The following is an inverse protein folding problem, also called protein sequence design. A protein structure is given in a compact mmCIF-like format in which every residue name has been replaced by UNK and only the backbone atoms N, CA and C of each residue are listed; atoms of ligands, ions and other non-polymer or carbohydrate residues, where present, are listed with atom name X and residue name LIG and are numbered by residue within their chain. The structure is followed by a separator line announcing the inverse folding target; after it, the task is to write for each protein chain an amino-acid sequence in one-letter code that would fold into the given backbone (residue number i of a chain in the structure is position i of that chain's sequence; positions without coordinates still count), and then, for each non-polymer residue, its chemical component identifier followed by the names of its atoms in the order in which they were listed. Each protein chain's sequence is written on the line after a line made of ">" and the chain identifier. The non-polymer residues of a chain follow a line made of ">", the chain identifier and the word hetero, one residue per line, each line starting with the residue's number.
data_IF_631497626639
#
_entry.id   IF_631497626639
#
_cell.length_a   1.000
_cell.length_b   1.000
_cell.length_c   1.000
_cell.angle_alpha   90.00
_cell.angle_beta   90.00
_cell.angle_gamma   90.00
#
_symmetry.space_group_name_H-M   'P 1'
#
loop_
_entity.id
_entity.type
_entity.pdbx_description
1 polymer ?
#
# COMPACT_ATOMS: atom_id res chain seq x y z
N UNK A 1 -28.07 -21.88 19.63
CA UNK A 1 -26.93 -20.92 19.71
C UNK A 1 -26.93 -19.89 19.17
N UNK A 2 -26.62 -18.91 20.15
CA UNK A 2 -26.41 -17.55 19.08
C UNK A 2 -24.91 -17.41 18.02
N UNK A 3 -25.48 -17.28 16.74
CA UNK A 3 -24.41 -17.43 15.37
C UNK A 3 -23.49 -16.82 15.89
N UNK A 4 -23.04 -15.80 16.22
CA UNK A 4 -21.90 -14.65 16.50
C UNK A 4 -21.27 -15.62 17.64
N UNK A 5 -22.00 -16.13 18.78
CA UNK A 5 -21.31 -17.29 20.07
C UNK A 5 -20.60 -18.42 19.09
N UNK A 6 -21.09 -18.99 18.47
CA UNK A 6 -20.59 -20.11 17.35
C UNK A 6 -19.31 -20.19 16.70
N UNK A 7 -19.11 -19.03 16.22
CA UNK A 7 -18.28 -18.20 15.10
C UNK A 7 -17.02 -17.77 16.05
N UNK A 8 -17.74 -16.93 17.43
CA UNK A 8 -16.40 -16.65 18.75
C UNK A 8 -16.10 -17.51 19.10
N UNK A 9 -16.64 -19.09 19.75
CA UNK A 9 -15.86 -20.03 20.21
C UNK A 9 -15.02 -20.86 19.32
N UNK A 10 -15.26 -21.30 17.52
CA UNK A 10 -14.80 -21.51 16.67
C UNK A 10 -13.44 -20.66 16.53
N UNK A 11 -12.89 -19.44 16.71
CA UNK A 11 -12.30 -18.69 16.72
C UNK A 11 -11.08 -18.82 17.74
N UNK A 12 -11.72 -18.86 18.47
CA UNK A 12 -10.95 -18.78 20.04
C UNK A 12 -10.47 -20.85 20.32
N UNK A 13 -11.33 -21.69 19.69
CA UNK A 13 -10.71 -22.70 19.70
C UNK A 13 -9.24 -22.79 18.57
N UNK A 14 -9.46 -21.59 17.57
CA UNK A 14 -8.19 -21.84 16.24
C UNK A 14 -6.96 -21.04 17.36
N UNK A 15 -7.46 -20.56 18.63
CA UNK A 15 -6.02 -19.53 19.25
C UNK A 15 -6.33 -18.30 19.07
N UNK A 16 -7.27 -17.72 18.67
CA UNK A 16 -7.53 -16.43 18.39
C UNK A 16 -7.91 -15.60 19.52
N UNK A 17 -7.32 -14.74 19.80
CA UNK A 17 -8.22 -13.49 21.16
C UNK A 17 -9.22 -12.57 20.54
N UNK A 18 -9.82 -12.71 20.70
CA UNK A 18 -11.01 -11.94 20.11
C UNK A 18 -11.31 -10.54 20.66
N UNK A 19 -11.52 -9.42 19.93
CA UNK A 19 -12.06 -8.02 20.93
C UNK A 19 -13.21 -8.00 20.71
N UNK A 20 -14.36 -8.21 21.76
CA UNK A 20 -15.80 -8.13 21.81
C UNK A 20 -16.09 -9.34 21.43
N UNK A 21 -17.66 -9.26 20.86
CA UNK A 21 -18.76 -10.38 20.11
C UNK A 21 -18.26 -10.29 18.95
N UNK A 22 -18.45 -11.10 17.61
CA UNK A 22 -18.56 -10.99 15.80
C UNK A 22 -19.68 -9.98 16.31
N UNK A 23 -20.24 -9.72 14.99
CA UNK A 23 -21.30 -8.40 14.91
C UNK A 23 -21.45 -8.81 13.39
N UNK A 24 -23.09 -8.92 13.32
CA UNK A 24 -23.27 -9.45 11.78
C UNK A 24 -23.02 -8.00 11.36
N UNK A 25 -22.86 -7.70 10.00
CA UNK A 25 -22.14 -7.12 8.89
C UNK A 25 -24.16 -6.31 8.44
N UNK A 26 -23.95 -4.87 8.37
CA UNK A 26 -25.15 -4.38 8.13
C UNK A 26 -26.16 -4.65 6.99
N UNK A 27 -25.42 -5.05 5.99
CA UNK A 27 -25.57 -5.60 5.08
C UNK A 27 -26.32 -6.97 4.62
N UNK A 28 -26.16 -8.07 5.68
CA UNK A 28 -26.32 -9.16 5.63
C UNK A 28 -25.42 -10.18 5.07
N UNK A 29 -24.09 -9.51 4.71
CA UNK A 29 -23.01 -10.02 3.96
C UNK A 29 -22.25 -10.85 4.78
N UNK A 30 -22.66 -11.73 6.07
CA UNK A 30 -22.02 -12.59 6.65
C UNK A 30 -21.33 -11.48 8.48
N UNK A 31 -20.42 -12.32 9.62
CA UNK A 31 -20.09 -11.49 10.43
C UNK A 31 -18.76 -10.41 9.96
N UNK A 32 -18.47 -9.60 11.36
CA UNK A 32 -17.11 -9.34 11.27
C UNK A 32 -16.64 -9.71 13.05
N UNK A 33 -15.54 -9.88 12.86
CA UNK A 33 -14.75 -10.67 14.04
C UNK A 33 -13.85 -10.05 14.40
N UNK A 34 -13.68 -9.06 15.25
CA UNK A 34 -12.36 -8.02 15.49
C UNK A 34 -11.38 -9.24 16.98
N UNK A 35 -10.06 -9.86 16.21
CA UNK A 35 -9.00 -10.25 16.41
C UNK A 35 -8.02 -9.49 16.96
N UNK A 36 -7.37 -9.60 18.22
CA UNK A 36 -5.99 -8.92 18.94
C UNK A 36 -4.78 -9.79 18.34
N UNK A 37 -3.98 -8.76 17.68
CA UNK A 37 -2.90 -9.07 17.39
C UNK A 37 -1.86 -8.30 18.25
N UNK A 38 -0.35 -8.87 18.55
CA UNK A 38 0.38 -8.19 19.06
C UNK A 38 1.50 -8.11 18.18
N UNK A 39 2.65 -7.47 18.31
CA UNK A 39 3.90 -7.37 17.88
C UNK A 39 5.03 -7.54 18.77
N UNK A 40 6.07 -8.66 18.36
CA UNK A 40 7.27 -8.75 19.20
C UNK A 40 8.20 -7.23 18.59
N UNK A 41 9.14 -7.57 19.53
CA UNK A 41 10.65 -6.32 19.02
C UNK A 41 11.20 -6.30 17.60
N UNK A 42 11.14 -7.33 17.62
CA UNK A 42 11.23 -7.67 15.65
C UNK A 42 10.45 -7.06 14.72
N UNK A 43 9.28 -6.81 15.40
CA UNK A 43 7.84 -6.04 14.32
C UNK A 43 7.08 -7.52 13.99
N UNK A 44 7.56 -9.02 14.40
CA UNK A 44 6.38 -9.74 13.75
C UNK A 44 5.22 -10.30 14.90
N UNK A 45 4.02 -10.22 14.09
CA UNK A 45 2.85 -10.02 14.19
C UNK A 45 2.85 -11.41 15.04
N UNK A 46 1.71 -11.50 16.29
CA UNK A 46 1.45 -12.81 16.63
C UNK A 46 0.00 -12.37 17.12
N UNK A 47 -1.33 -13.24 16.32
CA UNK A 47 -1.04 -14.14 15.89
C UNK A 47 -0.90 -13.59 14.49
N UNK A 48 -0.04 -14.62 13.08
CA UNK A 48 0.46 -14.68 12.31
C UNK A 48 -0.58 -14.65 10.96
N UNK A 49 -0.66 -13.81 10.15
CA UNK A 49 -1.38 -14.05 9.03
C UNK A 49 -1.68 -15.42 8.65
N UNK A 50 -0.97 -15.90 8.74
CA UNK A 50 -1.38 -17.45 8.34
C UNK A 50 -2.02 -18.30 9.13
N UNK A 51 -1.85 -18.03 10.22
CA UNK A 51 -2.83 -18.66 11.74
C UNK A 51 -4.19 -18.06 11.51
N UNK A 52 -3.99 -16.26 11.03
CA UNK A 52 -5.73 -15.92 10.48
C UNK A 52 -6.41 -16.32 9.49
N UNK A 53 -5.13 -16.69 8.37
CA UNK A 53 -6.35 -16.97 7.43
C UNK A 53 -6.57 -18.19 7.29
N UNK A 54 -5.59 -19.10 8.47
CA UNK A 54 -6.26 -20.53 8.27
C UNK A 54 -7.55 -20.94 9.33
N UNK A 55 -7.78 -19.86 10.09
CA UNK A 55 -8.68 -20.03 11.25
C UNK A 55 -9.97 -19.52 10.34
N UNK A 56 -9.82 -18.22 9.37
CA UNK A 56 -10.74 -17.52 8.62
C UNK A 56 -11.35 -18.66 7.56
N UNK A 57 -10.72 -19.22 6.95
CA UNK A 57 -11.20 -20.56 6.01
C UNK A 57 -11.60 -21.67 6.93
N UNK A 58 -11.60 -22.02 7.83
CA UNK A 58 -12.31 -22.74 8.54
C UNK A 58 -13.41 -22.85 8.90
N UNK A 59 -13.36 -21.17 9.33
CA UNK A 59 -14.92 -21.31 10.31
C UNK A 59 -15.82 -20.65 9.24
N UNK A 60 -15.44 -19.94 7.96
CA UNK A 60 -16.30 -19.78 6.42
C UNK A 60 -16.62 -20.92 6.25
N UNK A 61 -16.17 -22.16 6.53
CA UNK A 61 -16.52 -23.53 5.56
C UNK A 61 -17.97 -23.80 6.56
N UNK A 62 -17.62 -23.78 7.80
CA UNK A 62 -18.74 -24.34 8.98
C UNK A 62 -19.83 -23.21 8.65
N UNK A 63 -19.43 -21.71 9.00
CA UNK A 63 -20.84 -21.26 9.64
C UNK A 63 -20.55 -19.51 8.74
N UNK A 64 -20.26 -19.98 7.44
CA UNK A 64 -20.58 -18.92 7.03
C UNK A 64 -19.47 -17.82 6.90
N UNK A 65 -19.78 -16.65 5.78
CA UNK A 65 -18.95 -15.26 5.50
C UNK A 65 -18.62 -14.85 7.03
N UNK A 66 -17.13 -14.81 7.14
CA UNK A 66 -16.38 -13.80 8.17
C UNK A 66 -15.41 -13.20 7.77
N UNK A 67 -15.46 -12.02 8.40
CA UNK A 67 -14.56 -11.03 8.15
C UNK A 67 -13.68 -10.81 9.25
N UNK A 68 -12.60 -11.22 9.64
CA UNK A 68 -11.36 -10.97 10.84
C UNK A 68 -10.83 -9.49 10.55
N UNK A 69 -11.41 -8.72 11.29
CA UNK A 69 -10.34 -6.96 11.70
C UNK A 69 -9.09 -7.38 12.43
N UNK A 70 -8.21 -6.96 12.73
CA UNK A 70 -6.89 -7.07 13.01
C UNK A 70 -6.85 -5.87 14.37
N UNK A 71 -6.75 -5.86 15.34
CA UNK A 71 -6.94 -4.72 16.40
C UNK A 71 -5.86 -4.63 17.17
N UNK A 72 -4.95 -3.68 17.04
CA UNK A 72 -3.57 -4.09 17.36
C UNK A 72 -3.52 -2.89 18.93
N UNK A 73 -3.14 -2.97 20.06
CA UNK A 73 -3.00 -2.36 21.22
C UNK A 73 -2.39 -0.85 21.55
N UNK A 74 -1.19 -0.90 19.97
CA UNK A 74 -0.42 0.94 20.27
C UNK A 74 -1.50 1.43 19.60
N UNK A 75 -2.84 1.70 19.53
CA UNK A 75 -3.80 3.09 18.75
C UNK A 75 -4.25 2.32 17.38
N UNK A 76 -5.41 2.85 17.11
CA UNK A 76 -6.37 2.60 16.19
C UNK A 76 -5.39 2.75 14.38
N UNK A 77 -4.70 2.21 13.87
CA UNK A 77 -4.02 1.88 13.20
C UNK A 77 -4.98 1.65 12.08
N UNK A 78 -6.26 2.24 11.97
CA UNK A 78 -6.86 1.55 10.63
C UNK A 78 -6.48 1.12 9.20
N UNK A 79 -5.14 2.03 8.84
CA UNK A 79 -4.52 1.94 8.18
C UNK A 79 -3.75 0.25 7.80
N UNK A 80 -3.35 0.37 8.83
CA UNK A 80 -2.90 -1.13 8.39
C UNK A 80 -4.34 -2.05 8.59
N UNK A 81 -5.17 -1.95 9.06
CA UNK A 81 -6.42 -2.73 9.64
C UNK A 81 -6.76 -2.93 8.04
N UNK A 82 -7.30 -2.00 7.11
CA UNK A 82 -7.50 -1.87 6.02
C UNK A 82 -6.81 -2.56 4.93
N UNK A 83 -5.45 -2.13 5.47
CA UNK A 83 -3.92 -2.74 4.46
C UNK A 83 -3.67 -4.68 4.67
N UNK A 84 -4.11 -4.76 5.85
CA UNK A 84 -4.09 -6.46 6.09
C UNK A 84 -5.06 -7.15 5.58
N UNK A 85 -6.37 -6.65 6.01
CA UNK A 85 -8.17 -7.26 5.86
C UNK A 85 -7.80 -7.49 3.94
N UNK A 86 -7.73 -6.40 3.25
CA UNK A 86 -7.52 -6.06 1.76
C UNK A 86 -6.68 -7.45 1.37
N UNK A 87 -5.07 -7.27 1.45
CA UNK A 87 -4.22 -7.75 1.16
C UNK A 87 -4.52 -9.32 1.71
N UNK A 88 -5.10 -10.13 3.33
CA UNK A 88 -5.29 -10.82 3.24
C UNK A 88 -6.34 -11.98 2.15
N UNK A 89 -7.45 -10.86 1.79
CA UNK A 89 -8.74 -11.48 1.28
C UNK A 89 -8.11 -11.58 -0.17
N UNK A 90 -7.75 -10.73 -0.58
CA UNK A 90 -6.99 -10.89 -2.18
C UNK A 90 -5.60 -11.28 -2.67
N UNK A 91 -5.22 -12.13 -1.63
CA UNK A 91 -3.62 -11.96 -1.50
C UNK A 91 -3.16 -12.47 -3.04
N UNK A 92 -4.27 -13.24 -3.67
CA UNK A 92 -3.41 -13.50 -5.47
C UNK A 92 -3.58 -12.40 -6.22
N UNK A 93 -4.10 -11.23 -6.04
CA UNK A 93 -4.64 -10.62 -7.37
C UNK A 93 -4.18 -9.10 -6.19
N UNK A 94 -3.69 -8.94 -5.26
CA UNK A 94 -3.41 -7.44 -4.99
C UNK A 94 -1.99 -7.58 -4.25
N UNK A 95 -0.79 -7.13 -4.80
CA UNK A 95 0.66 -7.38 -4.38
C UNK A 95 0.97 -6.14 -2.91
N UNK A 96 -0.12 -4.91 -3.15
CA UNK A 96 0.52 -3.72 -2.00
C UNK A 96 -0.67 -2.81 -1.90
N UNK A 97 -1.37 -2.01 -1.28
CA UNK A 97 -2.05 -0.87 -0.51
C UNK A 97 -1.32 -0.05 -0.18
N UNK A 98 -1.69 1.05 -0.36
CA UNK A 98 -1.46 2.60 0.20
C UNK A 98 -2.61 3.14 0.67
N UNK A 99 -2.48 3.95 1.68
CA UNK A 99 -3.54 4.61 2.33
C UNK A 99 -3.61 5.71 2.56
N UNK A 100 -4.38 7.05 2.21
CA UNK A 100 -3.71 8.48 3.00
C UNK A 100 -5.37 8.68 3.46
N UNK A 101 -5.62 9.42 4.19
CA UNK A 101 -6.83 9.89 5.67
C UNK A 101 -6.41 11.36 5.71
N UNK A 102 -7.52 12.05 5.59
CA UNK A 102 -8.14 13.63 5.56
C UNK A 102 -9.16 13.60 6.40
N UNK A 103 -9.07 13.80 7.44
CA UNK A 103 -10.30 13.89 8.40
C UNK A 103 -11.04 12.92 8.02
N UNK A 104 -12.30 12.63 7.99
CA UNK A 104 -13.59 11.42 7.78
C UNK A 104 -12.84 10.20 6.52
N UNK A 105 -12.22 11.35 5.19
CA UNK A 105 -12.71 10.89 4.50
C UNK A 105 -10.44 9.90 3.83
N UNK A 106 -11.25 9.14 3.22
CA UNK A 106 -9.83 7.87 3.11
C UNK A 106 -9.72 7.82 1.49
N UNK A 107 -8.88 7.58 0.89
CA UNK A 107 -7.84 7.27 -0.12
C UNK A 107 -7.23 5.95 -0.26
N UNK A 108 -7.70 5.03 -1.22
CA UNK A 108 -7.06 3.88 -1.24
C UNK A 108 -6.37 3.79 -3.07
N UNK A 109 -4.66 2.94 -2.90
CA UNK A 109 -4.29 2.90 -4.21
C UNK A 109 -4.12 1.15 -3.84
N UNK A 110 -4.58 0.87 -4.96
CA UNK A 110 -4.67 -0.86 -5.02
C UNK A 110 -2.90 -1.18 -5.92
N UNK A 111 -2.07 -2.04 -5.63
CA UNK A 111 -1.18 -2.31 -6.54
C UNK A 111 -1.24 -3.86 -7.27
N UNK A 112 -1.55 -4.13 -8.03
CA UNK A 112 -2.36 -5.29 -8.16
C UNK A 112 -0.79 -6.42 -8.65
N UNK A 113 -1.05 -7.53 -8.61
CA UNK A 113 -0.24 -8.44 -8.80
C UNK A 113 -0.15 -8.59 -10.46
N UNK A 114 -0.83 -8.68 -11.45
CA UNK A 114 -1.30 -8.72 -12.58
C UNK A 114 -2.63 -8.08 -12.80
N UNK A 115 -3.14 -8.09 -13.96
CA UNK A 115 -4.42 -7.59 -14.46
C UNK A 115 -5.59 -8.05 -13.93
N UNK A 116 -6.39 -7.13 -13.10
CA UNK A 116 -7.44 -7.39 -11.86
C UNK A 116 -8.41 -7.27 -13.49
N UNK A 117 -9.57 -7.97 -13.22
CA UNK A 117 -10.86 -8.04 -13.71
C UNK A 117 -11.65 -6.75 -13.35
N UNK A 118 -12.60 -5.90 -13.59
CA UNK A 118 -13.34 -4.85 -14.03
C UNK A 118 -13.64 -5.29 -12.11
N UNK A 119 -14.69 -6.03 -12.44
CA UNK A 119 -15.59 -6.98 -11.74
C UNK A 119 -15.09 -7.35 -10.21
N UNK A 120 -13.75 -7.74 -10.56
CA UNK A 120 -12.92 -8.00 -8.82
C UNK A 120 -12.29 -6.69 -8.70
N UNK A 121 -12.19 -5.47 -8.89
CA UNK A 121 -11.70 -4.43 -8.68
C UNK A 121 -13.12 -3.66 -7.84
N UNK A 122 -14.06 -3.68 -8.61
CA UNK A 122 -15.07 -2.94 -7.92
C UNK A 122 -15.81 -4.14 -6.52
N UNK A 123 -15.32 -4.92 -6.53
CA UNK A 123 -15.17 -6.05 -5.32
C UNK A 123 -14.91 -5.60 -4.33
N UNK A 124 -13.26 -5.61 -4.73
CA UNK A 124 -12.02 -4.73 -3.53
C UNK A 124 -12.57 -3.59 -3.35
N UNK A 125 -13.07 -2.48 -4.37
CA UNK A 125 -13.88 -1.65 -3.44
C UNK A 125 -14.79 -1.84 -2.83
N UNK A 126 -15.96 -2.00 -2.85
CA UNK A 126 -17.24 -2.49 -1.92
C UNK A 126 -16.56 -2.79 -0.66
N UNK A 127 -16.06 -3.74 -0.62
CA UNK A 127 -15.31 -4.31 0.18
C UNK A 127 -14.24 -3.20 1.20
N UNK A 128 -13.37 -2.23 0.78
CA UNK A 128 -12.73 -1.43 1.15
C UNK A 128 -13.87 -0.41 2.14
N UNK A 129 -15.47 -0.03 1.20
CA UNK A 129 -15.98 0.71 1.95
C UNK A 129 -16.86 0.06 3.41
N UNK A 130 -17.43 -1.11 2.78
CA UNK A 130 -17.86 -1.89 4.44
C UNK A 130 -17.01 -1.36 4.97
N UNK A 131 -15.84 -2.04 5.05
CA UNK A 131 -14.61 -1.54 6.31
C UNK A 131 -14.84 -0.40 7.04
N UNK A 132 -14.45 0.64 5.99
CA UNK A 132 -14.07 2.20 6.44
C UNK A 132 -15.26 2.59 7.07
N UNK A 133 -16.70 1.93 6.98
CA UNK A 133 -18.30 2.32 7.55
C UNK A 133 -18.10 2.34 8.87
N UNK A 134 -17.27 0.73 9.43
CA UNK A 134 -17.18 0.19 10.80
C UNK A 134 -16.46 1.67 11.18
N UNK A 135 -15.38 2.63 10.58
CA UNK A 135 -15.09 3.25 11.44
C UNK A 135 -15.38 4.70 11.41
N UNK A 136 -16.75 4.67 10.98
CA UNK A 136 -17.16 6.26 10.36
C UNK A 136 -16.29 6.78 9.06
N UNK A 137 -15.78 6.21 8.50
CA UNK A 137 -14.97 6.93 7.58
C UNK A 137 -15.57 6.02 6.31
N UNK A 138 -15.39 7.47 5.12
CA UNK A 138 -16.10 7.21 3.51
C UNK A 138 -14.71 7.53 2.52
N UNK A 139 -15.15 6.32 2.22
CA UNK A 139 -14.09 5.95 0.82
C UNK A 139 -14.35 7.07 -0.03
N UNK A 140 -13.70 8.07 -0.17
CA UNK A 140 -13.49 9.41 -1.40
C UNK A 140 -12.65 8.86 -2.44
N UNK A 141 -11.52 7.97 -2.74
CA UNK A 141 -10.66 7.53 -4.15
C UNK A 141 -10.35 6.26 -3.69
N UNK A 142 -10.68 5.22 -4.55
CA UNK A 142 -10.55 4.47 -4.79
C UNK A 142 -9.65 3.99 -6.35
N UNK A 143 -8.25 3.43 -6.52
CA UNK A 143 -7.57 3.97 -7.52
C UNK A 143 -6.48 2.32 -7.70
N UNK A 144 -6.93 2.23 -8.86
CA UNK A 144 -5.70 1.00 -9.39
C UNK A 144 -4.65 1.82 -9.89
N UNK A 145 -3.26 1.40 -9.12
CA UNK A 145 -2.27 2.05 -10.00
C UNK A 145 -1.89 1.66 -11.45
N UNK A 146 -2.16 0.59 -12.05
CA UNK A 146 -1.89 -0.13 -12.80
C UNK A 146 -2.68 0.71 -14.56
N UNK A 147 -4.07 1.31 -13.79
CA UNK A 147 -4.48 2.67 -14.95
C UNK A 147 -4.62 4.10 -14.54
N UNK A 148 -4.01 4.23 -13.35
CA UNK A 148 -3.78 5.81 -13.41
C UNK A 148 -2.31 5.99 -14.04
N UNK A 149 -2.50 7.07 -14.55
CA UNK A 149 -1.21 7.73 -15.00
C UNK A 149 0.13 8.03 -13.72
N UNK A 150 0.38 6.70 -12.91
CA UNK A 150 1.60 6.75 -12.36
C UNK A 150 2.75 6.68 -12.87
N UNK A 151 3.62 7.25 -12.44
CA UNK A 151 5.17 7.47 -13.01
C UNK A 151 5.60 6.28 -13.00
N UNK A 152 6.47 5.76 -14.27
CA UNK A 152 7.29 4.95 -14.15
C UNK A 152 8.50 4.93 -13.93
N UNK A 153 9.07 3.77 -13.24
CA UNK A 153 10.16 3.73 -12.65
C UNK A 153 10.91 4.73 -13.57
N UNK A 154 11.35 4.49 -14.83
CA UNK A 154 12.08 4.86 -15.69
C UNK A 154 11.92 6.13 -15.68
N UNK A 155 10.35 7.07 -15.56
CA UNK A 155 10.43 8.42 -15.39
C UNK A 155 10.30 8.77 -14.45
N UNK A 156 10.24 8.55 -12.73
CA UNK A 156 11.02 9.09 -12.06
C UNK A 156 12.40 8.80 -11.97
N UNK A 157 13.55 7.55 -12.49
CA UNK A 157 14.78 7.37 -12.47
C UNK A 157 15.45 8.65 -13.43
N UNK A 158 14.88 8.78 -14.57
CA UNK A 158 15.10 9.81 -15.40
C UNK A 158 15.06 11.52 -15.09
N UNK A 159 14.00 11.44 -13.90
CA UNK A 159 14.06 12.99 -13.47
C UNK A 159 15.19 13.10 -12.22
N UNK A 160 15.27 12.06 -11.19
CA UNK A 160 16.92 12.11 -10.78
C UNK A 160 17.84 12.30 -11.29
N UNK A 161 17.98 11.44 -12.32
CA UNK A 161 19.50 11.80 -13.52
C UNK A 161 19.58 13.30 -13.85
N UNK A 162 18.58 13.60 -14.24
CA UNK A 162 18.63 15.12 -14.92
C UNK A 162 18.36 16.36 -13.77
N UNK A 163 18.33 15.78 -12.82
CA UNK A 163 17.92 17.20 -11.43
C UNK A 163 18.64 17.19 -10.17
N UNK A 164 19.31 15.84 -9.88
CA UNK A 164 19.84 15.38 -9.20
C UNK A 164 21.03 16.75 -8.78
N UNK A 165 21.00 16.76 -7.30
CA UNK A 165 20.49 15.70 -6.42
C UNK A 165 18.96 16.48 -5.99
N UNK A 166 18.00 15.22 -5.80
CA UNK A 166 16.60 15.70 -5.62
C UNK A 166 16.17 15.02 -4.34
N UNK A 167 15.47 15.47 -2.59
CA UNK A 167 14.79 15.43 -2.00
C UNK A 167 13.04 14.19 -2.87
N UNK A 168 12.75 13.86 -1.54
CA UNK A 168 11.52 12.97 -1.69
C UNK A 168 10.31 14.24 -2.29
N UNK A 169 10.67 15.10 -1.44
CA UNK A 169 9.42 16.14 -1.68
C UNK A 169 9.52 16.97 -3.16
N UNK A 170 10.71 16.83 -3.55
CA UNK A 170 10.38 17.61 -4.40
C UNK A 170 11.01 17.23 -5.91
N UNK A 171 11.19 15.52 -6.17
CA UNK A 171 10.85 14.80 -6.80
C UNK A 171 9.40 14.27 -6.63
N UNK A 172 8.70 14.29 -5.66
CA UNK A 172 6.96 14.16 -5.82
C UNK A 172 6.11 15.55 -6.23
N UNK A 173 7.04 16.96 -6.64
CA UNK A 173 6.40 17.78 -7.12
C UNK A 173 6.53 18.02 -8.51
N UNK A 174 7.67 17.37 -8.80
CA UNK A 174 8.57 17.66 -10.15
C UNK A 174 7.45 16.20 -10.90
N UNK A 175 6.99 15.13 -10.00
CA UNK A 175 6.20 14.15 -11.01
C UNK A 175 4.83 14.81 -11.43
N UNK A 176 4.13 15.95 -10.47
CA UNK A 176 3.06 16.04 -10.25
C UNK A 176 2.60 16.89 -11.98
N UNK A 177 4.10 17.97 -11.48
CA UNK A 177 4.08 19.07 -12.46
C UNK A 177 4.45 18.69 -14.12
N UNK A 178 4.73 16.90 -14.06
CA UNK A 178 4.83 16.61 -15.27
C UNK A 178 3.44 15.61 -15.43
N UNK A 179 2.27 16.12 -14.98
CA UNK A 179 0.78 15.75 -15.07
C UNK A 179 0.91 13.99 -14.75
N UNK A 180 2.00 13.34 -13.72
CA UNK A 180 1.69 11.99 -13.24
C UNK A 180 1.13 11.88 -11.67
N UNK A 181 0.51 11.12 -12.05
CA UNK A 181 -0.63 10.33 -10.37
C UNK A 181 0.51 10.03 -9.61
N UNK A 182 0.63 10.76 -8.37
CA UNK A 182 1.59 10.03 -7.29
C UNK A 182 0.75 9.78 -5.99
N UNK A 183 0.86 8.45 -5.55
CA UNK A 183 -0.20 8.03 -4.68
C UNK A 183 -0.63 8.57 -3.45
N UNK A 184 0.93 8.62 -2.88
CA UNK A 184 0.94 8.66 -1.84
C UNK A 184 3.06 9.50 -1.40
N UNK A 185 3.17 9.93 -0.14
CA UNK A 185 4.42 9.73 0.31
C UNK A 185 5.07 8.76 0.37
N UNK A 186 4.25 7.96 1.15
CA UNK A 186 4.50 6.58 1.49
C UNK A 186 4.89 5.86 -0.07
N UNK A 187 4.32 5.31 -0.83
CA UNK A 187 4.37 5.07 -2.01
C UNK A 187 6.01 5.16 -2.63
N UNK A 188 5.89 6.71 -2.70
CA UNK A 188 7.20 7.52 -2.98
C UNK A 188 8.69 6.52 -2.57
N UNK A 189 8.18 6.70 -1.38
CA UNK A 189 9.34 6.27 -0.40
C UNK A 189 9.93 4.89 -0.53
N UNK A 190 8.81 3.99 -0.65
CA UNK A 190 8.67 2.75 -0.96
C UNK A 190 9.95 2.28 -2.21
N UNK A 191 9.53 2.98 -3.33
CA UNK A 191 9.86 3.36 -4.24
C UNK A 191 11.61 3.55 -4.24
N UNK A 192 11.78 4.76 -4.37
CA UNK A 192 13.07 5.25 -3.25
C UNK A 192 14.02 4.30 -2.79
N UNK A 193 13.48 3.49 -1.81
CA UNK A 193 14.34 2.82 -1.28
C UNK A 193 14.07 1.24 -1.89
N UNK A 194 13.24 0.71 -2.66
CA UNK A 194 13.70 -0.29 -3.21
C UNK A 194 14.76 -0.41 -4.26
N UNK A 195 14.92 1.48 -5.35
CA UNK A 195 16.30 1.79 -6.27
C UNK A 195 17.10 2.07 -5.17
N UNK A 196 17.24 2.36 -3.73
CA UNK A 196 18.77 2.61 -3.18
C UNK A 196 18.85 1.07 -3.15
N UNK A 197 18.46 0.35 -2.45
CA UNK A 197 18.77 -1.04 -2.22
C UNK A 197 19.23 -2.00 -3.51
N UNK A 198 18.03 -1.59 -4.55
CA UNK A 198 18.93 -2.48 -6.17
C UNK A 198 20.18 -1.24 -6.44
N UNK A 199 20.90 -0.66 -5.26
CA UNK A 199 22.02 0.36 -5.76
C UNK A 199 21.82 1.25 -7.26
N UNK A 200 20.73 1.40 -7.56
CA UNK A 200 20.41 2.42 -8.68
C UNK A 200 20.72 3.95 -8.07
N UNK A 201 19.96 4.23 -7.16
CA UNK A 201 20.68 5.60 -6.60
C UNK A 201 21.51 5.64 -5.48
N UNK A 202 21.42 6.24 -4.71
CA UNK A 202 22.55 7.07 -2.93
C UNK A 202 21.73 7.85 -2.83
N UNK A 203 21.29 7.68 -1.51
CA UNK A 203 20.89 8.75 -1.02
C UNK A 203 22.33 9.32 0.17
N UNK A 204 22.14 11.09 -0.25
CA UNK A 204 22.77 11.73 0.17
C UNK A 204 22.64 12.17 1.63
N UNK A 205 23.66 12.47 2.77
CA UNK A 205 23.74 12.81 3.91
C UNK A 205 22.61 13.76 4.40
N UNK A 206 21.98 15.10 3.41
CA UNK A 206 21.55 16.26 2.91
C UNK A 206 20.09 15.71 2.67
N UNK A 207 19.78 14.16 2.50
CA UNK A 207 18.73 13.58 2.01
C UNK A 207 18.15 13.59 0.89
N UNK A 208 19.14 14.21 -0.43
CA UNK A 208 18.96 14.22 -1.34
C UNK A 208 19.17 12.82 -2.47
N UNK A 209 18.54 12.54 -3.44
CA UNK A 209 18.82 11.09 -4.36
C UNK A 209 19.60 11.96 -5.19
N UNK A 210 20.77 11.15 -5.33
CA UNK A 210 21.71 10.77 -6.56
C UNK A 210 21.98 9.61 -7.63
N UNK A 211 21.94 9.70 -8.75
CA UNK A 211 22.15 8.33 -9.46
C UNK A 211 23.49 7.80 -9.43
N UNK A 212 23.52 6.72 -9.04
CA UNK A 212 24.80 5.30 -9.41
C UNK A 212 25.31 5.19 -10.68
N UNK A 213 26.43 5.02 -10.85
CA UNK A 213 27.00 4.42 -11.76
C UNK A 213 26.24 3.28 -12.44
N UNK A 214 25.91 2.42 -11.50
CA UNK A 214 24.76 1.09 -11.95
C UNK A 214 23.70 1.46 -12.60
N UNK A 215 22.81 2.65 -12.03
CA UNK A 215 21.34 3.03 -12.10
C UNK A 215 21.61 3.81 -13.73
N UNK A 216 22.55 4.42 -13.92
CA UNK A 216 22.73 5.45 -15.26
C UNK A 216 23.10 4.31 -16.38
N UNK A 217 23.83 3.06 -16.28
CA UNK A 217 23.86 1.79 -16.68
C UNK A 217 22.35 1.38 -17.31
N UNK A 218 22.01 1.24 -16.06
CA UNK A 218 20.13 0.36 -16.28
C UNK A 218 19.61 1.26 -17.17
N UNK A 219 19.39 2.82 -16.95
CA UNK A 219 18.49 3.20 -17.80
C UNK A 219 19.07 3.71 -19.37
N UNK A 220 20.33 2.97 -19.89
CA UNK A 220 20.97 3.37 -20.85
C UNK A 220 20.96 4.86 -21.04
N UNK A 221 22.26 5.22 -22.10
CA UNK A 221 22.61 6.70 -22.65
C UNK A 221 21.83 6.72 -24.48
N UNK A 222 20.61 7.13 -24.57
CA UNK A 222 20.39 8.19 -25.92
C UNK A 222 21.73 8.34 -26.31
N UNK A 223 22.20 8.54 -27.60
CA UNK A 223 23.04 8.91 -28.11
C UNK A 223 22.49 10.09 -29.44
N UNK A 224 21.38 11.06 -28.78
CA UNK A 224 20.92 12.07 -29.53
C UNK A 224 21.31 13.34 -28.61
N UNK A 225 20.72 14.41 -29.81
CA UNK A 225 20.75 15.91 -29.23
C UNK A 225 20.25 16.46 -27.78
N UNK A 226 19.12 15.40 -27.49
CA UNK A 226 18.68 15.45 -26.32
C UNK A 226 19.18 14.38 -25.14
N UNK A 227 20.32 14.30 -25.19
CA UNK A 227 21.26 13.34 -24.30
C UNK A 227 20.86 14.28 -22.35
N UNK A 228 20.55 13.27 -21.76
CA UNK A 228 20.63 13.60 -20.34
C UNK A 228 22.26 14.49 -19.59
N UNK A 229 23.08 14.31 -20.59
CA UNK A 229 24.51 14.48 -19.92
C UNK A 229 24.80 15.89 -20.49
N UNK A 230 23.70 16.10 -22.19
CA UNK A 230 23.97 17.60 -22.59
C UNK A 230 23.37 18.06 -21.74
N UNK A 231 21.94 17.96 -21.15
CA UNK A 231 20.88 19.12 -20.65
C UNK A 231 21.16 19.32 -18.65
N UNK A 232 22.19 18.51 -18.54
CA UNK A 232 22.71 17.85 -17.02
C UNK A 232 24.00 19.45 -16.96
N UNK A 233 24.72 19.57 -18.31
CA UNK A 233 25.74 20.37 -18.25
C UNK A 233 25.49 21.78 -18.87
N UNK A 234 24.37 21.56 -19.73
CA UNK A 234 23.32 22.82 -19.12
C UNK A 234 23.30 23.73 -18.04
N UNK A 235 22.16 23.10 -17.54
CA UNK A 235 21.56 23.36 -16.25
C UNK A 235 22.86 23.48 -14.66
N UNK A 236 24.00 23.05 -15.01
CA UNK A 236 24.54 23.36 -14.33
C UNK A 236 25.55 24.33 -14.67
N UNK A 237 25.57 25.06 -15.85
CA UNK A 237 26.33 26.29 -16.06
C UNK A 237 25.42 27.02 -16.41
N UNK A 238 24.04 26.97 -16.35
CA UNK A 238 22.83 27.96 -16.34
C UNK A 238 22.67 28.35 -14.18
N UNK A 239 23.26 27.58 -14.09
CA UNK A 239 22.89 27.80 -12.28
C UNK A 239 24.46 28.78 -11.20
N UNK A 240 25.60 28.44 -12.09
CA UNK A 240 26.81 29.39 -12.52
C UNK A 240 27.09 30.81 -12.54
N UNK A 241 25.93 31.15 -13.11
CA UNK A 241 25.57 32.50 -13.87
C UNK A 241 24.61 33.32 -13.29
#
# INVERSE_FOLDING_TARGET
>A
MDESEEIADALKNQGLTLVGKPVEDKEGRGHLVFVSVSFDEGGKQSPTNYEISRAEALVESILGDISIILVSEKGNDFKNNIKSMLIRRYSKQIRNIFTSVKGNKVSLWIEPKADIAETQIREIENRARDFLRIFNLSLDHFTNTRQNNTPSNTACLNLIRKKAPLSQDQLEIELRERGFDVPTQDWLAKNLDRWRKGQLIHRRADGGYVMTVKGLKALGSGKNRRSPDIARALDMARRQS
#
